data_IF_034378198731
#
_entry.id   IF_034378198731
#
_cell.length_a   1.000
_cell.length_b   1.000
_cell.length_c   1.000
_cell.angle_alpha   90.00
_cell.angle_beta   90.00
_cell.angle_gamma   90.00
#
_symmetry.space_group_name_H-M   'P 1'
#
loop_
_entity.id
_entity.type
_entity.pdbx_description
1 polymer ?
#
# COMPACT_ATOMS: atom_id res chain seq x y z
N UNK A 1 -1.65 -9.28 1.13
CA UNK A 1 -2.57 -9.30 2.38
C UNK A 1 -1.46 -9.41 3.32
N UNK A 2 -1.27 -8.81 4.26
CA UNK A 2 -0.25 -9.38 5.26
C UNK A 2 -0.67 -10.27 5.94
N UNK A 3 -0.40 -11.70 6.50
CA UNK A 3 -1.15 -12.54 7.16
C UNK A 3 -1.32 -13.11 8.63
N UNK A 4 -0.43 -12.08 9.14
CA UNK A 4 -0.60 -11.70 10.46
C UNK A 4 -0.53 -13.84 11.28
N UNK A 5 0.69 -14.61 11.01
CA UNK A 5 0.60 -15.43 11.44
C UNK A 5 -0.27 -16.87 10.82
N UNK A 6 -1.12 -16.28 9.95
CA UNK A 6 -2.18 -17.03 9.38
C UNK A 6 -1.35 -17.74 8.40
N UNK A 7 -2.39 -19.35 7.40
CA UNK A 7 -2.34 -19.87 6.47
C UNK A 7 -3.04 -18.88 5.49
N UNK A 8 -2.86 -18.48 4.36
CA UNK A 8 -3.23 -18.77 2.88
C UNK A 8 -4.88 -19.07 2.90
N UNK A 9 -5.84 -18.12 2.65
CA UNK A 9 -7.11 -18.84 2.49
C UNK A 9 -7.59 -18.62 1.42
N UNK A 10 -7.96 -19.62 0.31
CA UNK A 10 -7.96 -19.96 -0.64
C UNK A 10 -9.38 -18.39 -1.24
N UNK A 11 -9.42 -17.48 -2.17
CA UNK A 11 -10.08 -16.81 -2.91
C UNK A 11 -10.00 -15.67 -2.19
N UNK A 12 -9.29 -15.81 -0.83
CA UNK A 12 -9.13 -14.56 0.07
C UNK A 12 -7.86 -13.36 -0.15
N UNK A 13 -8.14 -12.65 -1.27
CA UNK A 13 -6.92 -11.55 -1.44
C UNK A 13 -7.10 -10.27 -1.61
N UNK A 14 -6.40 -9.68 -1.69
CA UNK A 14 -6.53 -7.82 -1.47
C UNK A 14 -7.31 -7.18 -2.82
N UNK A 15 -7.58 -8.47 -4.18
CA UNK A 15 -8.13 -8.36 -5.10
C UNK A 15 -9.61 -7.92 -4.92
N UNK A 16 -10.32 -8.69 -3.61
CA UNK A 16 -11.57 -9.04 -3.04
C UNK A 16 -11.83 -7.53 -2.33
N UNK A 17 -11.18 -6.81 -1.83
CA UNK A 17 -11.43 -5.72 -1.33
C UNK A 17 -11.18 -4.66 -2.63
N UNK A 18 -10.49 -4.57 -3.25
CA UNK A 18 -10.19 -3.70 -4.81
C UNK A 18 -11.65 -3.78 -5.25
N UNK A 19 -11.87 -4.77 -6.03
CA UNK A 19 -13.07 -4.75 -6.26
C UNK A 19 -14.59 -4.28 -6.22
N UNK A 20 -14.30 -4.16 -4.12
CA UNK A 20 -15.60 -3.48 -3.93
C UNK A 20 -15.49 -1.91 -3.82
N UNK A 21 -14.37 -1.64 -4.14
CA UNK A 21 -14.04 -0.02 -3.28
C UNK A 21 -14.57 0.43 -4.69
N UNK A 22 -15.35 1.65 -4.11
CA UNK A 22 -16.49 2.17 -5.67
C UNK A 22 -15.53 3.09 -6.52
N UNK A 23 -14.23 3.62 -5.90
CA UNK A 23 -13.93 4.97 -6.39
C UNK A 23 -13.21 4.43 -7.61
N UNK A 24 -13.20 5.70 -8.14
CA UNK A 24 -12.43 5.40 -9.90
C UNK A 24 -10.86 5.48 -9.41
N UNK A 25 -10.54 6.35 -8.83
CA UNK A 25 -9.06 6.37 -8.27
C UNK A 25 -8.28 5.32 -7.46
N UNK A 26 -8.24 4.51 -7.45
CA UNK A 26 -8.16 2.96 -7.03
C UNK A 26 -6.67 2.36 -8.15
N UNK A 27 -6.15 2.14 -6.69
CA UNK A 27 -4.47 1.35 -8.03
C UNK A 27 -3.98 -0.25 -6.19
N UNK A 28 -4.12 -0.69 -7.31
CA UNK A 28 -3.77 -2.05 -6.39
C UNK A 28 -1.87 -1.83 -6.76
N UNK A 29 -0.91 -2.17 -6.09
CA UNK A 29 0.40 -2.59 -6.39
C UNK A 29 1.11 -3.47 -5.77
N UNK A 30 2.31 -3.87 -5.78
CA UNK A 30 3.10 -5.01 -4.44
C UNK A 30 3.83 -3.82 -3.80
N UNK A 31 3.87 -4.20 -2.80
CA UNK A 31 4.87 -3.70 -2.03
C UNK A 31 6.55 -3.08 -2.51
N UNK A 32 6.77 -3.84 -3.16
CA UNK A 32 7.89 -3.16 -3.50
C UNK A 32 7.72 -2.64 -4.66
N UNK A 33 6.80 -2.29 -5.16
CA UNK A 33 6.37 -1.39 -6.66
C UNK A 33 5.82 0.01 -6.03
N UNK A 34 5.78 0.05 -4.53
CA UNK A 34 4.72 1.57 -3.87
C UNK A 34 5.63 2.53 -3.96
N UNK A 35 7.01 2.55 -3.63
CA UNK A 35 7.63 3.92 -3.41
C UNK A 35 7.80 4.41 -4.94
N UNK A 36 7.94 3.25 -5.99
CA UNK A 36 8.02 4.41 -7.61
C UNK A 36 6.65 4.86 -8.20
N UNK A 37 5.68 3.95 -7.40
CA UNK A 37 4.12 4.67 -7.59
C UNK A 37 3.90 5.91 -7.02
N UNK A 38 4.44 5.81 -5.75
CA UNK A 38 3.79 6.88 -4.82
C UNK A 38 5.23 8.62 -5.50
N UNK A 39 6.30 8.01 -5.93
CA UNK A 39 7.10 9.18 -6.73
C UNK A 39 5.70 9.62 -8.02
N UNK A 40 5.80 8.48 -9.04
CA UNK A 40 5.10 9.15 -9.77
C UNK A 40 3.96 9.88 -9.89
N UNK A 41 3.15 9.37 -8.61
CA UNK A 41 1.60 10.09 -8.48
C UNK A 41 1.86 11.84 -8.13
N UNK A 42 3.10 11.78 -7.44
CA UNK A 42 3.40 13.16 -6.63
C UNK A 42 2.15 13.65 -5.90
N UNK A 43 2.08 13.27 -4.72
CA UNK A 43 0.87 13.38 -3.74
C UNK A 43 1.65 14.56 -2.80
N UNK A 44 1.16 15.65 -2.43
CA UNK A 44 0.85 16.19 -1.41
C UNK A 44 0.99 15.85 0.09
N UNK A 45 0.07 15.06 0.38
CA UNK A 45 -0.52 14.35 1.39
C UNK A 45 -1.01 12.82 1.52
N UNK A 46 -0.02 12.39 2.28
CA UNK A 46 -0.28 10.82 2.57
C UNK A 46 -0.11 10.36 3.65
N UNK A 47 -1.77 9.47 3.24
CA UNK A 47 -1.74 8.63 4.52
C UNK A 47 -1.48 7.39 4.41
N UNK A 48 -0.81 6.54 5.06
CA UNK A 48 -0.80 4.94 5.38
C UNK A 48 -1.74 4.37 6.62
N UNK A 49 -2.18 3.57 6.36
CA UNK A 49 -3.49 3.08 6.74
C UNK A 49 -3.20 1.50 7.15
N UNK A 50 -3.07 0.76 8.23
CA UNK A 50 -2.33 -0.81 8.38
C UNK A 50 -1.88 -0.82 9.46
N UNK A 51 -1.09 -2.41 10.05
CA UNK A 51 -0.41 -2.93 10.27
C UNK A 51 0.91 -3.80 10.26
N UNK A 52 2.02 -4.29 10.72
CA UNK A 52 2.98 -4.86 10.31
C UNK A 52 3.44 -4.45 9.11
N UNK A 53 3.42 -4.97 7.67
CA UNK A 53 4.41 -4.54 6.77
C UNK A 53 4.52 -3.28 6.18
N UNK A 54 3.65 -2.42 6.53
CA UNK A 54 3.40 -0.86 6.00
C UNK A 54 4.05 -0.29 7.07
N UNK A 55 4.26 -0.38 8.14
CA UNK A 55 5.27 0.07 9.10
C UNK A 55 6.92 -0.07 8.88
N UNK A 56 7.09 -1.11 8.35
CA UNK A 56 8.69 -1.34 7.68
C UNK A 56 8.69 -0.42 6.41
N UNK A 57 8.02 0.09 5.92
CA UNK A 57 8.19 1.32 4.76
C UNK A 57 8.24 2.57 5.49
N UNK A 58 7.50 3.00 6.70
CA UNK A 58 7.99 4.58 6.81
C UNK A 58 9.35 4.88 6.67
N UNK A 59 9.99 4.55 6.95
CA UNK A 59 11.43 5.08 6.72
C UNK A 59 11.67 5.06 4.55
N UNK A 60 11.42 4.87 3.81
CA UNK A 60 11.77 4.72 2.60
C UNK A 60 10.20 6.20 2.54
N UNK A 61 9.17 6.09 2.93
CA UNK A 61 8.00 6.91 2.53
C UNK A 61 8.84 8.66 3.35
N UNK A 62 9.33 8.51 4.62
CA UNK A 62 9.53 9.76 5.22
C UNK A 62 10.50 10.25 4.37
N UNK A 63 11.93 8.99 3.45
CA UNK A 63 13.00 9.48 2.68
C UNK A 63 11.78 10.49 1.01
N UNK A 64 11.09 9.33 1.20
CA UNK A 64 10.38 10.31 -0.34
C UNK A 64 9.71 11.65 -0.03
N UNK A 65 8.92 12.27 0.95
CA UNK A 65 8.82 13.52 1.29
C UNK A 65 9.13 14.33 2.04
N UNK A 66 10.29 13.63 2.72
CA UNK A 66 11.70 14.88 3.61
C UNK A 66 12.32 15.87 2.43
N UNK A 67 12.52 15.31 1.50
CA UNK A 67 13.23 16.33 0.39
C UNK A 67 12.70 17.26 -0.51
N UNK A 68 11.61 17.64 0.57
CA UNK A 68 10.64 18.81 0.30
C UNK A 68 10.78 20.12 0.73
#
# INVERSE_FOLDING_TARGET
IYPAREAPIDGVTSQLIFDKVTIENKTMCSKEGLIDLLKEKKREVVVTIGAGDIETLLPSLEQLYSDK
#
